data_IF_744783319729
#
_entry.id   IF_744783319729
#
_cell.length_a   1.000
_cell.length_b   1.000
_cell.length_c   1.000
_cell.angle_alpha   90.00
_cell.angle_beta   90.00
_cell.angle_gamma   90.00
#
_symmetry.space_group_name_H-M   'P 1'
#
loop_
_entity.id
_entity.type
_entity.pdbx_description
1 polymer ?
#
# COMPACT_ATOMS: atom_id res chain seq x y z
N UNK A 1 0.27 -19.46 -61.37
CA UNK A 1 -1.50 -19.20 -61.72
C UNK A 1 -2.01 -18.47 -59.97
N UNK A 2 -1.87 -17.25 -59.76
CA UNK A 2 -2.97 -16.59 -58.73
C UNK A 2 -2.68 -17.05 -57.56
N UNK A 3 -2.47 -16.19 -56.27
CA UNK A 3 -3.00 -15.17 -55.72
C UNK A 3 -3.97 -15.38 -55.10
N UNK A 4 -3.82 -15.87 -53.49
CA UNK A 4 -5.05 -15.09 -52.78
C UNK A 4 -4.26 -14.25 -51.07
N UNK A 5 -4.06 -12.71 -51.04
CA UNK A 5 -3.58 -12.92 -50.14
C UNK A 5 -5.09 -12.48 -49.33
N UNK A 6 -5.56 -12.52 -48.04
CA UNK A 6 -6.80 -12.50 -47.65
C UNK A 6 -6.40 -11.63 -46.55
N UNK A 7 -6.39 -10.17 -46.69
CA UNK A 7 -6.42 -9.09 -45.66
C UNK A 7 -7.62 -9.18 -45.21
N UNK A 8 -7.53 -9.61 -43.75
CA UNK A 8 -8.94 -9.20 -42.98
C UNK A 8 -8.50 -7.57 -42.28
N UNK A 9 -8.98 -6.64 -42.46
CA UNK A 9 -8.93 -5.06 -41.99
C UNK A 9 -10.26 -5.68 -40.73
N UNK A 10 -10.22 -5.48 -39.97
CA UNK A 10 -10.97 -5.47 -38.49
C UNK A 10 -10.93 -4.05 -38.43
N UNK A 11 -11.88 -2.99 -39.45
CA UNK A 11 -12.08 -1.95 -38.30
C UNK A 11 -12.71 -1.55 -37.65
N UNK A 12 -11.90 -1.34 -36.32
CA UNK A 12 -12.40 -1.57 -34.78
C UNK A 12 -13.04 0.29 -34.65
N UNK A 13 -14.38 0.63 -35.04
CA UNK A 13 -14.47 1.97 -34.54
C UNK A 13 -14.95 1.77 -32.97
N UNK A 14 -14.04 2.92 -31.57
CA UNK A 14 -14.69 3.16 -31.04
C UNK A 14 -14.81 4.76 -30.67
N UNK A 15 -15.96 4.92 -31.26
CA UNK A 15 -16.18 6.04 -30.69
C UNK A 15 -16.72 6.35 -28.95
N UNK A 16 -15.91 7.01 -27.85
CA UNK A 16 -16.73 7.26 -27.17
C UNK A 16 -16.22 8.80 -26.68
N UNK A 17 -16.59 9.51 -26.31
CA UNK A 17 -16.67 11.13 -25.60
C UNK A 17 -16.79 10.71 -24.02
N UNK A 18 -16.19 11.24 -23.41
CA UNK A 18 -16.21 12.62 -22.22
C UNK A 18 -15.24 12.64 -21.48
N UNK A 19 -14.42 14.43 -21.83
CA UNK A 19 -13.92 14.62 -21.00
C UNK A 19 -14.49 14.83 -19.87
N UNK A 20 -13.22 14.42 -18.51
CA UNK A 20 -13.26 14.29 -17.22
C UNK A 20 -12.54 15.47 -16.86
N UNK A 21 -13.57 16.08 -16.24
CA UNK A 21 -12.79 17.83 -15.25
C UNK A 21 -12.79 17.27 -13.98
N UNK A 22 -11.62 17.43 -13.80
CA UNK A 22 -11.25 17.44 -12.25
C UNK A 22 -10.47 18.62 -11.83
N UNK A 23 -11.69 19.22 -11.26
CA UNK A 23 -11.31 20.53 -10.51
C UNK A 23 -10.80 20.22 -8.88
N UNK A 24 -10.68 21.67 -8.53
CA UNK A 24 -10.33 21.65 -7.04
C UNK A 24 -9.30 20.95 -6.29
N UNK A 25 -7.87 21.47 -6.45
CA UNK A 25 -6.65 21.92 -5.43
C UNK A 25 -6.93 23.19 -4.40
N UNK A 26 -7.36 23.10 -3.52
CA UNK A 26 -7.78 23.99 -2.72
C UNK A 26 -6.47 23.98 -1.72
N UNK A 27 -5.53 24.73 -1.33
CA UNK A 27 -4.71 24.87 -0.67
C UNK A 27 -5.09 25.45 0.30
N UNK A 28 -5.13 24.32 1.54
CA UNK A 28 -5.16 24.92 3.18
C UNK A 28 -4.01 25.67 3.60
N UNK A 29 -4.15 27.11 3.00
CA UNK A 29 -2.55 27.84 3.92
C UNK A 29 -3.00 27.81 5.29
N UNK A 30 -1.97 27.70 6.23
CA UNK A 30 -1.44 27.62 7.29
C UNK A 30 -1.19 29.46 8.20
N UNK A 31 -1.62 29.57 9.33
CA UNK A 31 -0.55 30.27 10.06
C UNK A 31 -1.54 31.63 10.80
N UNK A 32 -1.05 31.85 12.16
CA UNK A 32 -1.76 32.80 12.72
C UNK A 32 -1.60 32.42 14.07
N UNK A 33 -0.91 32.08 15.24
CA UNK A 33 -0.48 32.29 16.38
C UNK A 33 -1.73 32.99 17.55
N UNK A 34 -1.52 32.27 18.54
CA UNK A 34 -1.68 33.56 19.58
C UNK A 34 -1.05 32.76 21.05
N UNK A 35 -0.36 33.06 21.76
CA UNK A 35 0.59 32.74 22.77
C UNK A 35 0.09 32.68 24.23
N UNK A 36 1.21 31.42 24.83
CA UNK A 36 -0.04 31.20 26.36
C UNK A 36 1.50 30.30 27.18
N UNK A 37 1.96 30.76 27.50
CA UNK A 37 2.95 30.39 29.00
C UNK A 37 3.49 29.48 29.37
N UNK A 38 4.93 29.63 29.57
CA UNK A 38 5.62 28.78 30.10
C UNK A 38 4.88 28.56 31.35
N UNK A 39 4.75 27.36 32.10
CA UNK A 39 5.18 26.89 33.53
C UNK A 39 5.74 25.68 33.80
N UNK A 40 6.59 25.49 33.98
CA UNK A 40 7.48 23.84 34.02
C UNK A 40 7.91 23.92 35.51
N UNK A 41 6.85 22.81 36.39
CA UNK A 41 7.78 22.08 37.44
C UNK A 41 8.48 20.90 36.74
N UNK A 42 9.58 20.89 36.97
CA UNK A 42 10.40 19.69 37.98
C UNK A 42 9.54 18.14 38.46
N UNK A 43 10.38 17.15 37.46
CA UNK A 43 11.07 16.06 38.30
C UNK A 43 9.80 15.39 38.91
N UNK A 44 9.58 14.08 37.92
CA UNK A 44 8.82 12.80 38.38
C UNK A 44 9.34 11.42 36.89
N UNK A 45 10.37 11.20 37.39
CA UNK A 45 10.62 9.79 36.47
C UNK A 45 9.66 9.09 37.10
N UNK A 46 8.58 8.72 36.50
CA UNK A 46 7.55 7.29 36.83
C UNK A 46 7.81 6.67 35.50
N UNK A 47 9.02 6.19 35.29
CA UNK A 47 8.60 4.77 34.29
C UNK A 47 7.08 4.41 33.95
N UNK A 48 6.75 4.92 33.26
CA UNK A 48 5.52 4.03 32.08
C UNK A 48 6.42 2.92 31.79
N UNK A 49 5.75 1.52 32.54
CA UNK A 49 5.90 0.22 32.10
C UNK A 49 4.86 0.42 30.80
N UNK A 50 5.17 0.82 29.39
CA UNK A 50 4.85 0.67 28.32
C UNK A 50 3.68 -0.87 28.69
N UNK A 51 2.38 -0.55 28.27
CA UNK A 51 1.40 -1.61 28.52
C UNK A 51 1.80 -2.59 27.50
N UNK A 52 2.27 -3.58 28.02
CA UNK A 52 2.82 -4.76 27.49
C UNK A 52 1.30 -4.83 26.44
N UNK A 53 0.82 -5.29 25.14
CA UNK A 53 -0.45 -5.70 24.82
C UNK A 53 -0.96 -6.96 24.73
N UNK A 54 -1.37 -6.84 25.80
CA UNK A 54 -2.09 -8.56 26.32
C UNK A 54 -3.02 -7.71 26.01
N UNK A 55 -3.59 -8.31 24.69
CA UNK A 55 -4.59 -8.90 23.67
C UNK A 55 -4.32 -9.53 22.38
N UNK A 56 -4.79 -11.24 23.07
CA UNK A 56 -4.90 -11.77 21.51
C UNK A 56 -5.95 -11.14 21.10
N UNK A 57 -6.28 -10.26 20.10
CA UNK A 57 -7.12 -9.81 19.48
C UNK A 57 -7.71 -10.17 18.74
N UNK A 58 -8.21 -11.62 18.01
CA UNK A 58 -8.37 -11.96 17.25
C UNK A 58 -8.78 -10.99 15.94
N UNK A 59 -7.93 -11.39 15.30
CA UNK A 59 -6.95 -10.67 13.89
C UNK A 59 -8.45 -11.06 12.90
N UNK A 60 -9.42 -9.77 12.74
CA UNK A 60 -10.77 -9.65 12.28
C UNK A 60 -10.47 -10.30 10.87
N UNK A 61 -10.86 -11.10 9.96
CA UNK A 61 -10.41 -11.73 8.77
C UNK A 61 -11.10 -10.82 7.87
N UNK A 62 -11.59 -9.80 7.96
CA UNK A 62 -12.25 -9.37 7.29
C UNK A 62 -11.78 -7.80 7.12
N UNK A 63 -11.12 -7.53 8.53
CA UNK A 63 -9.87 -6.13 8.33
C UNK A 63 -8.71 -6.68 8.95
N UNK A 64 -7.60 -6.89 8.46
CA UNK A 64 -6.34 -7.68 8.77
C UNK A 64 -5.79 -6.03 9.09
N UNK A 65 -4.99 -6.25 10.51
CA UNK A 65 -4.47 -5.26 10.80
C UNK A 65 -2.77 -5.25 10.24
N UNK A 66 -2.45 -3.95 10.48
CA UNK A 66 -1.40 -3.49 9.32
C UNK A 66 -0.49 -4.24 9.84
N UNK A 67 0.22 -4.55 11.14
CA UNK A 67 0.83 -5.28 11.70
C UNK A 67 1.21 -6.29 11.48
N UNK A 68 -0.38 -7.41 10.63
CA UNK A 68 -0.49 -8.66 10.38
C UNK A 68 0.04 -8.35 9.18
N UNK A 69 -0.04 -7.52 8.46
CA UNK A 69 0.68 -7.46 7.12
C UNK A 69 1.99 -7.29 6.81
N UNK A 70 2.33 -6.67 7.91
CA UNK A 70 4.05 -5.69 7.92
C UNK A 70 4.74 -7.25 8.37
N UNK A 71 4.16 -8.27 9.44
CA UNK A 71 4.78 -9.69 9.43
C UNK A 71 4.69 -10.74 8.08
N UNK A 72 4.04 -10.34 7.71
CA UNK A 72 3.17 -11.41 6.87
C UNK A 72 4.06 -11.17 5.46
N UNK A 73 4.39 -9.96 5.18
CA UNK A 73 5.39 -9.33 3.80
C UNK A 73 7.01 -9.88 4.55
N UNK A 74 7.04 -9.89 5.42
CA UNK A 74 8.67 -10.16 6.10
C UNK A 74 8.37 -11.85 6.12
N UNK A 75 7.57 -12.24 6.22
CA UNK A 75 7.78 -13.87 5.87
C UNK A 75 7.58 -14.21 4.23
N UNK A 76 6.80 -13.68 3.78
CA UNK A 76 6.57 -14.16 2.58
C UNK A 76 6.45 -13.46 1.11
N UNK A 77 7.31 -11.96 1.23
CA UNK A 77 7.68 -11.65 0.33
C UNK A 77 8.96 -10.99 0.43
N UNK A 78 9.62 -10.72 1.50
CA UNK A 78 10.37 -10.18 1.99
C UNK A 78 11.95 -10.96 1.99
N UNK A 79 12.70 -11.61 0.45
CA UNK A 79 13.19 -13.17 -0.43
C UNK A 79 14.58 -13.28 0.56
N UNK A 80 14.91 -11.46 0.38
CA UNK A 80 16.64 -11.04 0.88
C UNK A 80 16.48 -11.38 2.48
N UNK A 81 15.67 -11.00 3.19
CA UNK A 81 15.28 -10.79 4.43
C UNK A 81 15.98 -9.40 5.19
N UNK A 82 15.74 -8.15 4.21
CA UNK A 82 16.45 -7.23 4.89
C UNK A 82 15.24 -6.36 5.55
N UNK A 83 13.98 -6.48 5.53
CA UNK A 83 13.21 -6.31 6.87
C UNK A 83 12.25 -5.18 5.89
N UNK A 84 12.76 -5.13 4.43
CA UNK A 84 12.25 -3.87 3.65
C UNK A 84 11.57 -4.68 2.19
N UNK A 85 10.78 -4.24 1.55
CA UNK A 85 10.03 -5.07 0.32
C UNK A 85 10.41 -4.10 -1.16
N UNK A 86 11.58 -4.73 -1.53
CA UNK A 86 12.38 -4.46 -3.12
C UNK A 86 11.39 -4.27 -4.22
N UNK A 87 11.37 -3.42 -5.35
CA UNK A 87 10.95 -3.07 -6.36
C UNK A 87 11.00 -4.98 -6.76
N UNK A 88 11.58 -5.48 -6.88
CA UNK A 88 11.94 -6.52 -7.94
C UNK A 88 11.22 -7.48 -6.77
N UNK A 89 11.18 -7.76 -5.58
CA UNK A 89 10.43 -8.59 -4.71
C UNK A 89 9.24 -7.96 -5.26
N UNK A 90 8.74 -7.02 -4.95
CA UNK A 90 7.13 -7.04 -4.86
C UNK A 90 6.53 -7.44 -6.44
N UNK A 91 7.82 -6.78 -7.48
CA UNK A 91 7.31 -7.43 -9.30
C UNK A 91 7.21 -8.61 -9.11
N UNK A 92 8.13 -9.35 -8.46
CA UNK A 92 8.23 -11.11 -9.03
C UNK A 92 6.99 -11.20 -7.86
N UNK A 93 6.70 -10.81 -7.12
CA UNK A 93 5.37 -11.16 -6.21
C UNK A 93 4.09 -11.57 -6.89
N UNK A 94 3.83 -10.27 -7.97
CA UNK A 94 3.04 -9.96 -8.28
C UNK A 94 2.98 -10.61 -9.61
N UNK A 95 4.05 -11.04 -10.34
CA UNK A 95 4.25 -11.61 -11.55
C UNK A 95 3.90 -13.48 -11.46
N UNK A 96 4.27 -13.64 -9.51
CA UNK A 96 3.73 -15.25 -9.53
C UNK A 96 2.53 -15.45 -9.47
N UNK A 97 1.92 -14.05 -9.36
CA UNK A 97 0.03 -14.64 -9.29
C UNK A 97 -0.36 -15.26 -9.87
N UNK A 98 -1.52 -16.07 -9.96
CA UNK A 98 -2.10 -16.84 -11.30
C UNK A 98 -3.05 -15.63 -11.91
N UNK A 99 -2.88 -15.68 -12.97
CA UNK A 99 -3.51 -14.56 -13.93
C UNK A 99 -5.36 -14.24 -13.24
N UNK A 100 -6.00 -15.00 -12.85
CA UNK A 100 -7.41 -14.53 -11.87
C UNK A 100 -6.76 -13.39 -10.91
N UNK A 101 -5.74 -14.03 -9.57
CA UNK A 101 -5.33 -12.81 -8.91
C UNK A 101 -4.61 -11.63 -9.29
N UNK A 102 -3.95 -11.40 -10.10
CA UNK A 102 -3.80 -10.16 -11.50
C UNK A 102 -5.09 -8.96 -10.75
N UNK A 103 -6.13 -9.23 -11.01
CA UNK A 103 -6.94 -8.64 -10.95
C UNK A 103 -7.02 -7.59 -9.53
N UNK A 104 -6.09 -8.02 -8.47
CA UNK A 104 -5.57 -6.98 -7.17
C UNK A 104 -4.87 -6.14 -7.95
N UNK A 105 -4.06 -5.89 -9.02
CA UNK A 105 -3.30 -4.65 -9.57
C UNK A 105 -4.87 -3.24 -9.57
N UNK A 106 -5.78 -3.91 -10.30
CA UNK A 106 -7.03 -3.24 -10.53
C UNK A 106 -7.08 -2.03 -9.20
N UNK A 107 -6.98 -2.70 -8.07
CA UNK A 107 -6.97 -2.35 -6.49
C UNK A 107 -6.10 -1.29 -5.79
N UNK A 108 -4.83 -2.35 -5.90
CA UNK A 108 -3.12 -1.51 -5.30
C UNK A 108 -2.72 -0.61 -6.79
N UNK A 109 -3.00 -0.99 -7.76
CA UNK A 109 -2.57 -0.72 -8.79
C UNK A 109 -1.19 -1.44 -9.16
N UNK A 110 -0.25 -0.87 -10.19
CA UNK A 110 0.71 -1.25 -10.60
C UNK A 110 1.86 -1.29 -9.62
N UNK A 111 2.85 -1.81 -9.46
CA UNK A 111 4.18 -2.08 -8.95
C UNK A 111 4.51 -0.39 -8.39
N UNK A 112 4.82 0.56 -9.51
CA UNK A 112 4.89 1.46 -9.37
C UNK A 112 4.11 2.57 -8.44
N UNK A 113 2.79 2.22 -8.68
CA UNK A 113 2.00 3.21 -7.84
C UNK A 113 1.65 2.68 -6.43
N UNK A 114 2.44 1.57 -5.86
CA UNK A 114 2.34 1.09 -5.09
C UNK A 114 3.91 2.06 -4.23
N UNK A 115 4.92 1.31 -5.07
CA UNK A 115 6.23 2.18 -4.68
C UNK A 115 5.41 3.66 -4.26
N UNK A 116 5.39 4.35 -5.35
CA UNK A 116 5.20 5.60 -5.04
C UNK A 116 3.93 6.40 -3.87
N UNK A 117 3.05 5.41 -3.20
CA UNK A 117 2.38 5.22 -2.42
C UNK A 117 2.71 4.70 -1.13
N UNK A 118 3.90 3.76 -0.86
CA UNK A 118 3.85 3.23 0.42
C UNK A 118 5.57 3.77 0.29
N UNK A 119 6.46 3.87 -0.18
CA UNK A 119 7.82 3.97 -0.41
C UNK A 119 7.61 5.59 0.04
N UNK A 120 7.59 6.08 1.77
CA UNK A 120 8.05 7.24 1.83
C UNK A 120 9.07 8.28 1.97
N UNK A 121 9.92 7.74 2.08
CA UNK A 121 11.48 7.63 2.04
C UNK A 121 12.33 7.87 0.58
N UNK A 122 11.04 7.17 -0.50
CA UNK A 122 11.88 7.41 -1.59
C UNK A 122 12.89 6.21 -2.16
N UNK A 123 13.47 5.30 -1.64
CA UNK A 123 14.77 4.52 -1.29
C UNK A 123 14.30 3.40 -2.50
N UNK A 124 13.34 3.52 -3.07
CA UNK A 124 12.81 2.18 -4.11
C UNK A 124 12.54 0.90 -3.37
N UNK A 125 12.44 1.06 -2.12
CA UNK A 125 12.03 -0.21 -1.35
C UNK A 125 10.93 0.19 -0.58
N UNK A 126 10.09 -1.25 0.25
CA UNK A 126 8.73 -0.60 0.96
C UNK A 126 9.54 -0.81 2.62
N UNK A 127 10.33 0.04 3.54
CA UNK A 127 10.63 -0.56 4.84
C UNK A 127 9.24 -1.15 5.41
N UNK A 128 9.77 -2.39 6.24
CA UNK A 128 8.28 -2.70 7.47
C UNK A 128 7.97 -1.77 8.56
N UNK A 129 9.02 -1.25 8.94
CA UNK A 129 8.98 -0.81 9.91
C UNK A 129 8.73 0.96 10.00
N UNK A 130 9.13 1.23 8.57
CA UNK A 130 9.42 2.99 8.60
C UNK A 130 7.96 3.18 7.69
N UNK A 131 7.91 2.76 6.25
CA UNK A 131 6.93 3.65 5.40
C UNK A 131 5.50 2.98 5.51
N UNK A 132 5.54 1.81 6.15
CA UNK A 132 4.00 1.02 6.75
C UNK A 132 3.73 1.86 7.61
N UNK A 133 4.37 2.25 8.72
CA UNK A 133 3.99 2.85 9.66
C UNK A 133 3.63 4.46 9.53
N UNK A 134 4.43 4.97 9.28
CA UNK A 134 4.66 6.16 8.77
C UNK A 134 3.67 6.61 7.67
N UNK A 135 3.42 5.99 6.90
CA UNK A 135 2.53 6.40 5.74
C UNK A 135 1.21 5.44 5.35
N UNK A 136 0.56 5.41 6.94
CA UNK A 136 -0.73 4.30 6.86
C UNK A 136 -2.10 4.83 6.54
N UNK A 137 -2.01 6.30 6.23
CA UNK A 137 -3.22 6.92 5.69
C UNK A 137 -3.49 6.89 3.85
N UNK A 138 -1.78 6.59 3.40
CA UNK A 138 -2.10 6.28 1.92
C UNK A 138 -2.21 4.91 1.56
N UNK A 139 -0.66 4.21 2.70
CA UNK A 139 -0.28 2.94 1.58
C UNK A 139 -1.42 1.86 2.63
N UNK A 140 -1.43 1.07 1.71
CA UNK A 140 -2.98 0.30 1.70
C UNK A 140 -3.69 0.81 3.64
N UNK A 141 -4.67 1.99 3.30
CA UNK A 141 -4.92 2.32 4.06
C UNK A 141 -6.43 2.39 4.42
N UNK A 142 -6.99 1.47 3.80
CA UNK A 142 -8.31 0.97 3.74
C UNK A 142 -8.14 -0.48 4.33
N UNK A 143 -9.37 -1.19 4.92
CA UNK A 143 -9.48 -2.67 5.21
C UNK A 143 -9.53 -3.11 4.36
N UNK A 144 -10.34 -3.12 2.82
CA UNK A 144 -10.38 -3.54 2.05
C UNK A 144 -9.32 -4.20 1.16
N UNK A 145 -7.90 -2.77 0.96
CA UNK A 145 -6.98 -3.22 0.32
C UNK A 145 -5.97 -3.72 1.42
N UNK A 146 -5.67 -3.67 2.72
CA UNK A 146 -4.91 -4.89 3.12
C UNK A 146 -5.62 -6.17 3.09
N UNK A 147 -6.90 -6.70 3.05
CA UNK A 147 -7.65 -7.86 2.77
C UNK A 147 -7.43 -8.52 1.54
N UNK A 148 -7.19 -7.22 0.33
CA UNK A 148 -7.42 -8.04 -0.52
C UNK A 148 -5.83 -8.18 -1.13
N UNK A 149 -4.95 -7.66 -0.67
CA UNK A 149 -3.23 -8.22 -0.47
C UNK A 149 -2.86 -9.13 0.44
N UNK A 150 -3.67 -9.18 1.78
CA UNK A 150 -3.42 -10.52 2.20
C UNK A 150 -3.95 -11.66 1.41
N UNK A 151 -5.14 -12.21 1.11
CA UNK A 151 -5.78 -12.91 0.38
C UNK A 151 -5.00 -13.33 -1.11
N UNK A 152 -4.06 -12.20 -1.69
CA UNK A 152 -3.52 -12.29 -3.07
C UNK A 152 -2.31 -13.17 -2.66
N UNK A 153 -1.41 -12.40 -1.69
CA UNK A 153 0.06 -12.88 -1.49
C UNK A 153 -0.04 -14.17 -0.81
N UNK A 154 -0.45 -13.93 1.13
CA UNK A 154 -0.49 -15.10 1.51
C UNK A 154 -1.73 -14.99 2.64
N UNK A 155 -2.78 -16.13 1.84
CA UNK A 155 -4.30 -16.22 2.38
C UNK A 155 -4.15 -16.89 3.75
N UNK A 156 -3.02 -17.88 3.96
CA UNK A 156 -3.03 -18.82 4.88
C UNK A 156 -2.18 -17.68 6.30
N UNK A 157 -2.02 -16.42 6.09
CA UNK A 157 -0.76 -16.18 7.32
C UNK A 157 -1.74 -15.29 8.33
N UNK A 158 -1.52 -15.66 9.51
CA UNK A 158 -2.28 -15.32 11.03
C UNK A 158 -1.16 -14.89 11.73
#
# INVERSE_FOLDING_TARGET
MKLSKIFIIMAVAILATSGIVLGDETPCSKEGEEQGECTNPEASLEEKEDPVPTSLEREDPNCPSRELIIRCCGIHLDDNKNGKLDRNELETAIDSLPWYAKGILQILGSVDKMMKKCDMDGDDAISMDYDMIHNKDQCLASCFKRRAFKNSFFPDCE
#
